data_IF_343880859820
#
_entry.id   IF_343880859820
#
_cell.length_a   1.000
_cell.length_b   1.000
_cell.length_c   1.000
_cell.angle_alpha   90.00
_cell.angle_beta   90.00
_cell.angle_gamma   90.00
#
_symmetry.space_group_name_H-M   'P 1'
#
loop_
_entity.id
_entity.type
_entity.pdbx_description
1 polymer ?
#
# COMPACT_ATOMS: atom_id res chain seq x y z
N UNK A 1 -8.70 -12.13 -1.07
CA UNK A 1 -9.41 -12.22 -2.32
C UNK A 1 -10.18 -11.20 -2.73
N UNK A 2 -8.84 -9.63 -2.98
CA UNK A 2 -9.63 -8.26 -2.54
C UNK A 2 -10.09 -8.22 -4.05
N UNK A 3 -11.36 -7.05 -3.40
CA UNK A 3 -12.32 -6.93 -5.07
C UNK A 3 -12.57 -7.55 -5.91
N UNK A 4 -13.01 -8.85 -5.62
CA UNK A 4 -13.56 -9.61 -6.76
C UNK A 4 -12.32 -9.74 -8.35
N UNK A 5 -11.68 -9.09 -7.67
CA UNK A 5 -10.47 -9.11 -9.55
C UNK A 5 -9.58 -10.26 -8.99
N UNK A 6 -9.22 -11.59 -9.85
CA UNK A 6 -8.05 -12.39 -9.79
C UNK A 6 -6.88 -11.61 -10.40
N UNK A 7 -6.35 -11.13 -8.94
CA UNK A 7 -4.84 -10.61 -9.66
C UNK A 7 -3.57 -11.25 -10.17
N UNK A 8 -3.03 -11.70 -11.08
CA UNK A 8 -2.15 -12.55 -11.43
C UNK A 8 -1.03 -12.53 -10.75
N UNK A 9 -0.67 -12.09 -9.93
CA UNK A 9 0.11 -11.63 -9.07
C UNK A 9 0.14 -12.83 -7.74
N UNK A 10 -0.58 -12.99 -7.48
CA UNK A 10 -0.56 -13.92 -6.11
C UNK A 10 -0.32 -15.41 -6.87
N UNK A 11 -0.65 -15.64 -7.85
CA UNK A 11 -0.36 -16.92 -8.52
C UNK A 11 1.15 -17.14 -9.24
N UNK A 12 1.42 -15.58 -9.99
CA UNK A 12 2.85 -15.76 -10.07
C UNK A 12 3.67 -16.06 -8.76
N UNK A 13 3.51 -15.38 -7.29
CA UNK A 13 4.52 -15.11 -6.45
C UNK A 13 4.21 -16.38 -5.91
N UNK A 14 3.57 -17.51 -5.87
CA UNK A 14 3.11 -18.72 -5.35
C UNK A 14 3.68 -19.64 -6.02
N UNK A 15 3.49 -19.30 -7.60
CA UNK A 15 4.00 -20.04 -8.64
C UNK A 15 5.81 -20.05 -8.37
N UNK A 16 6.35 -18.97 -8.32
CA UNK A 16 8.03 -18.79 -8.06
C UNK A 16 8.60 -19.10 -6.96
N UNK A 17 7.63 -19.18 -5.55
CA UNK A 17 7.89 -20.10 -4.65
C UNK A 17 8.43 -21.48 -4.56
N UNK A 18 6.55 -21.91 -5.61
CA UNK A 18 6.14 -23.44 -5.74
C UNK A 18 7.72 -23.83 -6.40
N UNK A 19 8.50 -23.23 -7.67
CA UNK A 19 9.75 -23.69 -8.21
C UNK A 19 10.67 -23.03 -7.31
N UNK A 20 10.63 -22.84 -6.54
CA UNK A 20 11.92 -22.86 -5.65
C UNK A 20 12.30 -23.88 -4.66
N UNK A 21 10.96 -24.21 -4.61
CA UNK A 21 10.70 -25.43 -3.54
C UNK A 21 10.72 -26.74 -4.27
N UNK A 22 9.92 -27.31 -5.29
CA UNK A 22 10.00 -28.02 -6.29
C UNK A 22 11.00 -27.78 -7.71
N UNK A 23 11.16 -29.31 -8.23
CA UNK A 23 12.04 -29.49 -9.37
C UNK A 23 10.44 -30.43 -9.56
N UNK A 24 10.93 -31.46 -10.81
CA UNK A 24 10.52 -32.51 -11.74
C UNK A 24 10.01 -33.62 -11.18
N UNK A 25 11.00 -34.11 -10.44
CA UNK A 25 11.04 -35.09 -9.16
C UNK A 25 10.17 -34.85 -7.69
N UNK A 26 10.33 -33.28 -7.90
CA UNK A 26 9.24 -33.07 -6.35
C UNK A 26 8.00 -33.70 -6.24
N UNK A 27 7.63 -34.61 -5.10
CA UNK A 27 5.92 -35.06 -4.98
C UNK A 27 5.19 -34.06 -4.18
N UNK A 28 3.98 -33.68 -4.40
CA UNK A 28 3.42 -32.87 -3.82
C UNK A 28 3.47 -32.95 -2.59
N UNK A 29 3.62 -34.00 -1.66
CA UNK A 29 3.99 -34.27 -0.25
C UNK A 29 5.10 -33.56 -0.02
N UNK A 30 6.38 -33.62 -0.69
CA UNK A 30 7.76 -32.84 -0.75
C UNK A 30 7.35 -31.67 -0.71
N UNK A 31 6.71 -30.81 -1.92
CA UNK A 31 6.60 -29.38 -1.70
C UNK A 31 5.91 -29.14 -0.31
N UNK A 32 5.02 -29.79 0.08
CA UNK A 32 3.94 -29.02 0.96
C UNK A 32 5.01 -29.44 2.15
N UNK A 33 6.03 -29.75 2.32
CA UNK A 33 6.48 -30.35 3.39
C UNK A 33 7.55 -29.08 3.70
N UNK A 34 7.82 -28.94 2.12
CA UNK A 34 9.33 -28.27 2.00
C UNK A 34 8.55 -26.37 2.57
N UNK A 35 7.23 -26.39 1.82
CA UNK A 35 6.32 -24.78 2.50
C UNK A 35 6.17 -24.69 3.73
N UNK A 36 6.15 -26.13 4.79
CA UNK A 36 5.95 -25.54 6.12
C UNK A 36 7.09 -25.53 6.36
N UNK A 37 8.69 -26.10 6.47
CA UNK A 37 9.43 -25.95 6.76
C UNK A 37 10.07 -24.54 6.74
N UNK A 38 10.23 -24.18 5.73
CA UNK A 38 9.80 -22.52 4.75
C UNK A 38 9.72 -21.65 6.06
N UNK A 39 8.01 -21.87 5.87
CA UNK A 39 7.13 -20.95 6.86
C UNK A 39 7.66 -21.43 8.46
N UNK A 40 7.62 -21.85 8.78
CA UNK A 40 8.71 -22.38 9.99
C UNK A 40 10.27 -22.00 10.33
N UNK A 41 11.06 -21.61 9.42
CA UNK A 41 12.24 -21.56 9.30
C UNK A 41 12.10 -19.77 9.19
N UNK A 42 11.08 -19.51 8.95
CA UNK A 42 10.92 -17.82 8.85
C UNK A 42 10.37 -16.93 10.08
N UNK A 43 9.84 -17.97 10.29
CA UNK A 43 9.00 -17.67 12.54
C UNK A 43 10.07 -17.09 13.19
N UNK A 44 11.46 -18.33 13.08
CA UNK A 44 12.93 -17.69 14.03
C UNK A 44 13.48 -16.74 13.43
N UNK A 45 13.61 -16.35 12.64
CA UNK A 45 14.66 -14.80 12.37
C UNK A 45 13.22 -13.28 12.01
N UNK A 46 12.47 -14.01 12.08
CA UNK A 46 10.85 -13.03 12.24
C UNK A 46 10.44 -12.41 13.12
N UNK A 47 10.65 -13.25 14.12
CA UNK A 47 10.42 -13.70 15.67
C UNK A 47 11.47 -12.27 16.55
N UNK A 48 12.95 -12.65 16.23
CA UNK A 48 13.67 -12.04 16.63
C UNK A 48 13.96 -10.46 16.36
N UNK A 49 13.34 -10.25 15.06
CA UNK A 49 13.69 -9.04 14.25
C UNK A 49 12.87 -8.06 15.63
N UNK A 50 11.11 -8.94 15.74
CA UNK A 50 10.15 -8.22 15.81
C UNK A 50 9.79 -8.09 17.54
N UNK A 51 11.27 -8.59 17.98
CA UNK A 51 11.28 -8.67 19.48
C UNK A 51 12.16 -7.51 19.96
N UNK A 52 13.29 -7.10 19.24
CA UNK A 52 13.79 -6.03 19.03
C UNK A 52 13.25 -4.70 18.62
N UNK A 53 12.39 -4.73 17.99
CA UNK A 53 11.32 -3.51 17.11
C UNK A 53 10.77 -3.23 18.71
N UNK A 54 10.47 -4.26 19.89
CA UNK A 54 9.55 -3.81 20.71
C UNK A 54 10.39 -3.46 21.73
N UNK A 55 11.63 -3.33 22.22
CA UNK A 55 12.93 -3.00 23.02
C UNK A 55 12.82 -1.58 23.72
N UNK A 56 13.22 -1.23 22.65
CA UNK A 56 12.92 0.84 22.27
C UNK A 56 12.13 1.12 21.19
N UNK A 57 11.17 1.95 21.85
CA UNK A 57 10.61 2.48 20.74
C UNK A 57 11.34 4.00 19.74
N UNK A 58 11.37 3.71 18.35
CA UNK A 58 11.97 4.02 17.79
C UNK A 58 10.87 5.50 17.60
N UNK A 59 11.38 6.73 16.74
CA UNK A 59 10.70 7.80 16.25
C UNK A 59 9.47 6.91 15.40
N UNK A 60 9.74 6.35 14.64
CA UNK A 60 8.27 5.59 14.02
C UNK A 60 7.49 5.15 14.85
N UNK A 61 7.89 4.56 15.55
CA UNK A 61 6.77 3.77 16.79
C UNK A 61 6.13 5.03 17.30
N UNK A 62 6.42 5.82 17.30
CA UNK A 62 5.94 6.92 17.70
C UNK A 62 5.15 8.01 16.86
N UNK A 63 5.33 7.94 15.55
CA UNK A 63 5.18 8.51 14.47
C UNK A 63 3.76 7.87 14.19
N UNK A 64 3.70 6.40 13.97
CA UNK A 64 2.62 5.89 13.72
C UNK A 64 2.01 4.36 14.58
N UNK A 65 2.12 4.92 16.05
CA UNK A 65 1.77 4.37 16.88
C UNK A 65 0.09 3.46 16.94
N UNK A 66 -0.69 4.49 16.17
CA UNK A 66 -2.05 4.22 15.91
C UNK A 66 -2.23 2.96 15.04
N UNK A 67 -1.31 3.50 13.73
CA UNK A 67 -1.32 2.41 12.67
C UNK A 67 -0.92 0.56 13.23
N UNK A 68 0.42 1.26 13.75
CA UNK A 68 0.92 -0.09 14.37
C UNK A 68 0.72 -0.80 15.04
N UNK A 69 -0.19 0.00 16.22
CA UNK A 69 -1.36 -0.90 16.85
C UNK A 69 -2.70 -1.80 16.63
N UNK A 70 -2.80 -1.19 15.30
CA UNK A 70 -4.10 -2.12 14.30
C UNK A 70 -3.17 -3.13 14.22
N UNK A 71 -2.19 -2.47 13.03
CA UNK A 71 -1.35 -3.75 12.65
C UNK A 71 -1.13 -5.20 13.72
N UNK A 72 -0.51 -4.36 14.51
CA UNK A 72 0.20 -5.48 15.46
C UNK A 72 -1.11 -6.86 15.94
N UNK A 73 -2.29 -5.80 15.99
CA UNK A 73 -3.77 -6.54 16.30
C UNK A 73 -4.47 -7.63 15.83
N UNK A 74 -3.97 -7.41 14.24
CA UNK A 74 -5.11 -7.60 13.16
C UNK A 74 -4.33 -8.95 11.68
N UNK A 75 -3.08 -8.47 11.89
CA UNK A 75 -2.47 -9.48 11.09
C UNK A 75 -1.43 -10.24 11.86
N UNK A 76 -0.90 -10.96 10.68
CA UNK A 76 0.32 -11.90 11.00
C UNK A 76 1.90 -11.57 10.87
N UNK A 77 2.57 -12.21 11.64
CA UNK A 77 4.12 -11.55 11.87
C UNK A 77 4.69 -11.20 10.57
N UNK A 78 4.47 -11.96 9.37
CA UNK A 78 4.91 -10.99 8.05
C UNK A 78 4.35 -10.42 7.42
N UNK A 79 3.48 -10.30 7.77
CA UNK A 79 2.70 -9.04 6.90
C UNK A 79 2.52 -7.74 8.36
N UNK A 80 3.08 -7.95 9.15
CA UNK A 80 3.58 -6.84 10.75
C UNK A 80 4.93 -6.21 9.92
N UNK A 81 5.64 -6.80 9.46
CA UNK A 81 6.88 -6.83 9.54
C UNK A 81 7.26 -5.96 7.90
N UNK A 82 6.69 -6.88 6.45
CA UNK A 82 5.67 -6.05 5.70
C UNK A 82 5.34 -4.63 5.81
N UNK A 83 4.39 -4.53 6.51
CA UNK A 83 3.47 -3.08 6.99
C UNK A 83 4.77 -2.34 7.30
N UNK A 84 5.73 -2.51 8.43
CA UNK A 84 6.72 -2.19 9.13
C UNK A 84 7.73 -1.62 8.39
N UNK A 85 8.21 -2.45 7.33
CA UNK A 85 9.02 -2.03 6.10
C UNK A 85 8.50 -0.65 5.21
N UNK A 86 6.97 -0.76 5.00
CA UNK A 86 6.85 0.19 3.95
C UNK A 86 6.19 1.68 5.34
N UNK A 87 6.36 1.28 6.26
CA UNK A 87 5.76 2.55 7.42
C UNK A 87 7.28 3.31 7.42
N UNK A 88 8.58 2.74 7.50
CA UNK A 88 9.75 3.22 7.56
C UNK A 88 10.04 3.96 6.33
N UNK A 89 10.24 2.82 4.87
CA UNK A 89 9.94 4.20 4.16
C UNK A 89 9.22 5.33 3.64
N UNK A 90 8.13 5.54 4.43
CA UNK A 90 7.32 6.37 3.93
C UNK A 90 7.55 7.79 4.54
N UNK A 91 8.45 7.83 5.33
CA UNK A 91 9.17 9.11 6.23
C UNK A 91 9.84 9.94 5.12
N UNK A 92 10.37 9.07 4.27
CA UNK A 92 11.46 9.57 2.97
C UNK A 92 10.53 10.19 1.46
N UNK A 93 9.29 10.71 2.09
CA UNK A 93 8.45 10.99 1.16
C UNK A 93 7.63 12.26 1.24
N UNK A 94 7.72 13.23 0.55
CA UNK A 94 6.86 14.75 0.29
C UNK A 94 5.68 13.98 -0.21
N UNK A 95 4.83 14.96 0.59
CA UNK A 95 2.78 14.81 -0.10
C UNK A 95 2.79 16.15 -0.08
N UNK A 96 1.99 16.61 -1.08
CA UNK A 96 1.45 17.50 -1.93
C UNK A 96 -0.02 17.42 -2.36
N UNK A 97 -0.95 17.79 -2.31
CA UNK A 97 -2.30 17.90 -3.01
C UNK A 97 -2.41 18.48 -3.99
N UNK A 98 -2.76 17.77 -5.22
CA UNK A 98 -2.79 18.39 -6.25
C UNK A 98 -3.80 19.32 -6.32
N UNK A 99 -4.13 20.63 -6.52
CA UNK A 99 -5.26 21.42 -6.75
C UNK A 99 -6.26 20.80 -7.81
N UNK A 100 -6.95 20.60 -7.66
CA UNK A 100 -8.24 20.80 -9.10
C UNK A 100 -7.83 21.82 -9.98
N UNK A 101 -7.74 21.41 -11.53
CA UNK A 101 -7.51 22.76 -12.38
C UNK A 101 -8.51 23.58 -12.48
N UNK A 102 -8.74 24.81 -12.71
CA UNK A 102 -9.82 26.07 -12.54
C UNK A 102 -10.93 25.77 -13.88
N UNK A 103 -12.19 25.77 -13.29
CA UNK A 103 -13.16 25.07 -14.42
C UNK A 103 -13.97 23.94 -14.17
N UNK A 104 -12.91 23.29 -13.90
CA UNK A 104 -13.10 21.86 -13.16
C UNK A 104 -13.96 21.79 -11.43
N UNK A 105 -15.43 21.14 -11.18
CA UNK A 105 -16.00 20.77 -10.20
C UNK A 105 -15.21 18.87 -9.24
N UNK A 106 -15.52 18.14 -10.53
CA UNK A 106 -14.70 16.82 -10.25
C UNK A 106 -13.54 16.66 -11.10
N UNK A 107 -12.50 15.61 -10.47
CA UNK A 107 -11.16 14.81 -11.15
C UNK A 107 -11.63 14.32 -12.12
N UNK A 108 -13.08 13.41 -12.32
CA UNK A 108 -13.25 12.55 -13.21
C UNK A 108 -13.89 13.39 -14.46
N UNK A 109 -13.79 14.38 -14.47
CA UNK A 109 -13.95 15.57 -15.60
C UNK A 109 -12.82 15.76 -16.39
N UNK A 110 -11.74 15.68 -16.16
CA UNK A 110 -10.55 16.33 -16.32
C UNK A 110 -9.75 15.93 -17.49
N UNK A 111 -10.62 14.86 -18.08
CA UNK A 111 -9.84 14.05 -19.04
C UNK A 111 -10.40 14.11 -20.52
N UNK A 112 -9.54 14.91 -20.91
CA UNK A 112 -9.60 15.43 -22.22
C UNK A 112 -8.54 14.97 -23.05
N UNK A 113 -7.27 14.11 -22.26
CA UNK A 113 -6.45 13.37 -23.61
C UNK A 113 -5.70 14.37 -24.33
N UNK A 114 -5.45 15.85 -23.74
CA UNK A 114 -5.06 17.12 -24.19
C UNK A 114 -2.64 17.11 -23.91
N UNK A 115 -2.90 16.53 -22.41
CA UNK A 115 -1.82 16.89 -21.80
C UNK A 115 -0.99 15.99 -20.99
N UNK A 116 0.88 15.25 -22.29
CA UNK A 116 1.03 14.81 -21.94
C UNK A 116 2.48 14.02 -20.74
N UNK A 117 2.00 15.44 -20.10
CA UNK A 117 2.92 15.54 -18.78
C UNK A 117 2.28 14.62 -18.01
N UNK A 118 1.35 14.26 -17.92
CA UNK A 118 0.33 13.02 -16.53
C UNK A 118 0.89 11.87 -17.19
N UNK A 119 1.86 11.18 -16.27
CA UNK A 119 2.58 10.11 -15.91
C UNK A 119 0.93 8.67 -16.50
N UNK A 120 1.46 7.68 -17.03
CA UNK A 120 0.11 6.96 -17.27
C UNK A 120 -0.26 6.16 -16.55
N UNK A 121 0.34 6.06 -15.05
CA UNK A 121 -0.40 6.00 -13.75
C UNK A 121 -1.48 6.12 -13.32
N UNK A 122 -1.38 7.72 -13.42
CA UNK A 122 -2.42 8.78 -12.82
C UNK A 122 -3.73 8.80 -13.32
N UNK A 123 -3.30 8.78 -15.12
CA UNK A 123 -4.19 8.55 -16.31
C UNK A 123 -5.21 7.75 -15.63
N UNK A 124 -4.37 6.65 -15.37
CA UNK A 124 -5.16 5.07 -15.38
C UNK A 124 -5.89 5.07 -13.94
N UNK A 125 -5.20 5.65 -12.90
CA UNK A 125 -5.90 5.73 -11.58
C UNK A 125 -7.42 6.55 -11.83
N UNK A 126 -7.24 7.44 -11.97
CA UNK A 126 -8.46 8.74 -12.27
C UNK A 126 -9.49 8.03 -13.19
N UNK A 127 -9.05 7.29 -14.60
CA UNK A 127 -10.19 6.56 -15.55
C UNK A 127 -10.38 5.16 -14.53
N UNK A 128 -9.80 4.23 -14.15
CA UNK A 128 -10.23 3.40 -13.21
C UNK A 128 -11.16 3.78 -12.12
N UNK A 129 -11.31 4.99 -11.33
CA UNK A 129 -12.04 5.51 -10.78
C UNK A 129 -13.15 5.73 -11.00
N UNK A 130 -13.47 6.74 -12.30
CA UNK A 130 -14.47 7.13 -13.02
C UNK A 130 -15.25 5.98 -13.23
N UNK A 131 -14.73 4.95 -13.95
CA UNK A 131 -15.40 3.71 -14.49
C UNK A 131 -15.85 2.73 -13.80
N UNK A 132 -15.63 3.01 -12.49
CA UNK A 132 -16.57 1.97 -11.34
C UNK A 132 -17.11 3.26 -10.72
N UNK A 133 -17.86 4.65 -11.31
CA UNK A 133 -18.63 5.17 -10.66
C UNK A 133 -18.20 5.82 -9.03
N UNK A 134 -16.80 5.74 -8.96
CA UNK A 134 -16.26 6.46 -7.84
C UNK A 134 -15.85 7.76 -7.84
N UNK A 135 -16.33 8.77 -6.62
CA UNK A 135 -15.27 9.74 -6.59
C UNK A 135 -14.46 9.91 -5.96
N UNK A 136 -13.16 10.64 -6.88
CA UNK A 136 -12.19 11.36 -6.24
C UNK A 136 -12.14 12.50 -5.18
N UNK A 137 -12.35 12.47 -4.37
CA UNK A 137 -12.24 13.95 -3.47
C UNK A 137 -10.72 14.56 -3.57
N UNK A 138 -10.38 13.78 -3.55
CA UNK A 138 -8.56 14.48 -3.45
C UNK A 138 -7.50 13.33 -4.57
N UNK A 139 -6.51 14.39 -5.13
CA UNK A 139 -5.43 13.56 -5.62
C UNK A 139 -4.16 14.44 -5.02
N UNK A 140 -3.22 13.27 -4.75
CA UNK A 140 -1.87 14.00 -3.95
C UNK A 140 -0.49 13.39 -4.88
N UNK A 141 0.01 13.93 -4.83
CA UNK A 141 1.41 13.93 -5.75
C UNK A 141 2.83 13.49 -4.32
N UNK A 142 2.80 12.26 -4.27
CA UNK A 142 3.78 12.04 -3.22
C UNK A 142 5.41 11.11 -4.21
N UNK A 143 6.16 12.58 -3.19
CA UNK A 143 7.30 12.43 -3.97
C UNK A 143 8.46 12.32 -3.03
N UNK A 144 9.73 11.44 -3.62
CA UNK A 144 10.92 10.60 -2.65
C UNK A 144 11.94 11.87 -2.26
N UNK A 145 12.59 12.05 -1.34
CA UNK A 145 13.41 12.92 -1.35
C UNK A 145 14.74 13.32 -1.78
N UNK A 146 14.99 11.73 -2.42
CA UNK A 146 16.38 11.58 -3.19
C UNK A 146 16.26 10.81 -4.40
N UNK A 147 14.99 11.20 -5.06
CA UNK A 147 14.77 11.01 -6.30
C UNK A 147 14.04 11.10 -7.33
N UNK A 148 13.82 11.40 -8.42
CA UNK A 148 12.41 12.02 -9.34
C UNK A 148 11.13 11.81 -9.29
N UNK A 149 11.39 10.21 -8.72
CA UNK A 149 10.04 9.20 -8.59
C UNK A 149 9.05 9.82 -7.72
N UNK A 150 8.12 9.92 -8.74
CA UNK A 150 6.78 10.57 -8.44
C UNK A 150 6.00 9.79 -8.25
N UNK A 151 4.92 9.49 -7.16
CA UNK A 151 3.77 8.82 -7.19
C UNK A 151 2.55 9.24 -6.98
N UNK A 152 0.90 9.28 -7.40
CA UNK A 152 -0.36 9.17 -7.06
C UNK A 152 -1.23 8.72 -6.27
N UNK A 153 -1.50 9.16 -5.18
CA UNK A 153 -3.10 8.61 -4.12
C UNK A 153 -3.69 9.53 -4.29
N UNK A 154 -5.01 9.20 -5.66
CA UNK A 154 -6.27 9.18 -5.02
C UNK A 154 -7.06 8.66 -3.89
N UNK A 155 -7.90 9.89 -3.06
CA UNK A 155 -8.62 9.62 -1.48
C UNK A 155 -9.96 9.53 -2.48
N UNK A 156 -11.18 8.99 -2.22
CA UNK A 156 -12.35 8.67 -2.95
C UNK A 156 -13.34 9.39 -1.66
N UNK A 157 -14.39 9.62 -1.89
CA UNK A 157 -15.62 10.08 -1.11
C UNK A 157 -15.76 9.61 -0.03
N UNK A 158 -15.45 8.11 0.10
CA UNK A 158 -15.53 6.88 1.32
C UNK A 158 -14.06 6.86 2.34
N UNK A 159 -13.11 7.63 2.38
CA UNK A 159 -12.10 8.22 2.73
C UNK A 159 -10.76 6.67 2.34
N UNK A 160 -11.56 6.31 1.29
CA UNK A 160 -10.68 4.82 1.00
C UNK A 160 -9.48 5.78 -0.51
N UNK A 161 -8.59 5.20 -0.01
CA UNK A 161 -7.42 5.71 -0.98
C UNK A 161 -7.06 4.25 -1.94
N UNK A 162 -6.50 4.81 -3.30
CA UNK A 162 -5.74 4.15 -4.57
C UNK A 162 -4.81 4.84 -4.71
N UNK A 163 -3.65 3.84 -4.53
CA UNK A 163 -2.54 4.32 -5.35
C UNK A 163 -1.73 3.51 -6.47
N UNK A 164 -1.39 4.71 -7.36
CA UNK A 164 -0.70 4.57 -8.95
C UNK A 164 0.47 2.94 -8.89
N UNK A 165 0.80 3.20 -7.51
CA UNK A 165 1.76 1.87 -7.42
C UNK A 165 0.96 0.38 -7.68
N UNK A 166 -0.09 0.56 -7.28
CA UNK A 166 -0.63 -0.81 -7.17
C UNK A 166 -0.60 -1.65 -6.12
N UNK A 167 0.36 -1.86 -5.64
CA UNK A 167 0.88 -2.81 -4.78
C UNK A 167 -0.78 -2.88 -3.20
N UNK A 168 -1.03 -1.74 -3.00
CA UNK A 168 -2.23 -2.02 -1.96
C UNK A 168 -3.10 -3.39 -2.85
N UNK A 169 -3.67 -2.86 -4.08
CA UNK A 169 -4.51 -3.78 -4.56
C UNK A 169 -3.95 -5.02 -5.00
N UNK A 170 -2.68 -5.22 -5.55
CA UNK A 170 -2.06 -6.33 -5.46
C UNK A 170 -1.85 -7.29 -4.31
N UNK A 171 -1.58 -6.84 -3.14
CA UNK A 171 -0.47 -7.64 -2.21
C UNK A 171 -1.75 -7.98 -0.88
N UNK A 172 -2.46 -6.92 -1.29
CA UNK A 172 -3.49 -6.22 0.22
C UNK A 172 -2.84 -5.72 1.22
N UNK A 173 -1.60 -5.31 1.10
CA UNK A 173 -1.33 -4.28 1.75
C UNK A 173 -0.94 -3.01 1.97
N UNK A 174 -0.98 -1.90 2.34
CA UNK A 174 -0.90 -0.50 2.50
C UNK A 174 0.55 -0.11 2.24
N UNK A 175 1.28 0.33 0.77
CA UNK A 175 2.22 0.45 0.35
C UNK A 175 2.85 1.84 1.51
N UNK A 176 4.11 2.65 0.77
CA UNK A 176 4.84 3.19 1.44
C UNK A 176 4.29 4.58 1.52
N UNK A 177 3.59 4.77 0.35
CA UNK A 177 3.00 5.93 0.00
C UNK A 177 1.81 5.92 0.91
N UNK A 178 1.16 5.60 0.93
CA UNK A 178 -0.15 5.37 2.08
C UNK A 178 -0.09 5.83 3.52
N UNK A 179 0.95 5.70 3.78
CA UNK A 179 1.74 5.97 4.95
C UNK A 179 1.84 7.23 5.13
N UNK A 180 2.87 7.60 4.07
CA UNK A 180 3.20 9.12 4.04
C UNK A 180 2.06 10.04 3.74
N UNK A 181 0.96 9.36 2.98
CA UNK A 181 -0.50 10.23 2.88
C UNK A 181 -1.04 10.45 4.73
N UNK A 182 -1.00 9.43 5.28
CA UNK A 182 -1.40 9.07 6.59
C UNK A 182 -0.69 10.29 7.62
N UNK A 183 0.30 10.14 7.24
CA UNK A 183 1.70 11.17 7.88
C UNK A 183 1.22 12.67 7.73
N UNK A 184 1.36 12.63 6.13
CA UNK A 184 0.64 14.05 5.95
C UNK A 184 -0.45 14.70 6.54
N UNK A 185 -1.16 14.15 6.77
CA UNK A 185 -3.07 14.43 7.21
C UNK A 185 -3.47 14.47 9.10
N UNK A 186 -2.07 13.67 9.51
CA UNK A 186 -1.67 13.73 11.11
C UNK A 186 -1.22 15.06 10.87
N UNK A 187 -0.19 16.11 10.01
CA UNK A 187 0.25 16.78 10.51
C UNK A 187 -0.81 18.12 10.14
N UNK A 188 -1.17 18.14 8.52
CA UNK A 188 -2.19 19.02 8.32
C UNK A 188 -3.56 19.12 9.14
N UNK A 189 -3.73 18.37 10.29
CA UNK A 189 -4.56 18.52 10.85
C UNK A 189 -5.84 19.54 10.78
N UNK A 190 -5.67 20.51 10.64
CA UNK A 190 -6.12 22.30 10.19
C UNK A 190 -7.63 22.09 9.14
N UNK A 191 -7.25 20.88 8.25
CA UNK A 191 -7.82 21.36 7.16
C UNK A 191 -9.27 19.62 6.54
N UNK A 192 -10.59 19.89 7.27
CA UNK A 192 -11.72 19.26 7.20
C UNK A 192 -11.29 18.02 6.53
N UNK A 193 -10.90 17.20 5.85
CA UNK A 193 -10.29 15.60 5.71
C UNK A 193 -10.47 15.04 7.08
N UNK A 194 -11.60 14.31 7.22
CA UNK A 194 -11.76 13.62 8.61
C UNK A 194 -10.59 12.38 7.99
N UNK A 195 -10.31 12.12 9.23
CA UNK A 195 -9.49 10.73 8.82
C UNK A 195 -9.19 9.97 7.60
N UNK A 196 -7.80 9.75 6.73
CA UNK A 196 -7.95 8.31 6.12
C UNK A 196 -8.27 6.96 7.11
N UNK A 197 -8.99 6.87 6.82
CA UNK A 197 -9.74 5.22 7.48
C UNK A 197 -8.74 4.53 7.32
N UNK A 198 -7.81 3.94 7.72
CA UNK A 198 -7.13 2.74 7.60
C UNK A 198 -7.63 1.73 7.77
N UNK A 199 -9.27 1.23 6.91
CA UNK A 199 -9.38 -0.18 6.23
C UNK A 199 -8.56 -1.27 5.97
N UNK A 200 -8.15 -2.18 6.57
CA UNK A 200 -7.74 -3.20 6.73
C UNK A 200 -8.72 -4.33 5.74
N UNK A 201 -9.91 -3.83 5.91
CA UNK A 201 -10.49 -4.78 5.31
C UNK A 201 -11.20 -4.11 4.03
N UNK A 202 -10.84 -3.36 3.33
CA UNK A 202 -10.53 -2.92 1.95
C UNK A 202 -9.35 -3.88 1.31
N UNK A 203 -8.77 -4.61 2.26
CA UNK A 203 -7.55 -5.59 1.47
C UNK A 203 -7.99 -7.32 1.92
N UNK A 204 -8.88 -7.36 2.31
CA UNK A 204 -9.25 -9.24 2.63
C UNK A 204 -9.81 -9.12 1.18
#
# INVERSE_FOLDING_TARGET
>A
FTCGVHMSGHVESENRVNKSIGDIKTTLFDLVSGLIKRTEGQDDMETLHVQQISQHPSAIDVLFAEPLKLIQGNCVLYAVQKLYKQIEHSVFYNVEQVPLPAGYTHWNLLNTFEDDNIKLSTKYLLCFIATHGWLCSGLFKIAYYASESIHFIAVLDMEHTLCDCIIGINLGIPCCYYYALLHYFRLTKEQGLSTVVFYLSLFN
#
